data_IF_510637987443
#
_entry.id   IF_510637987443
#
_cell.length_a   1.000
_cell.length_b   1.000
_cell.length_c   1.000
_cell.angle_alpha   90.00
_cell.angle_beta   90.00
_cell.angle_gamma   90.00
#
_symmetry.space_group_name_H-M   'P 1'
#
loop_
_entity.id
_entity.type
_entity.pdbx_description
1 polymer ?
#
# COMPACT_ATOMS: atom_id res chain seq x y z
N UNK A 1 4.71 8.82 13.70
CA UNK A 1 2.89 9.48 13.00
C UNK A 1 2.69 8.50 12.67
N UNK A 2 0.75 8.87 12.51
CA UNK A 2 0.20 7.55 11.78
C UNK A 2 0.59 6.75 10.53
N UNK A 3 1.04 7.65 9.31
CA UNK A 3 1.33 6.72 8.48
C UNK A 3 2.45 5.84 8.92
N UNK A 4 3.68 5.86 9.82
CA UNK A 4 4.82 5.25 10.17
C UNK A 4 3.96 4.43 10.61
N UNK A 5 3.35 4.17 11.67
CA UNK A 5 2.39 3.09 12.69
C UNK A 5 1.87 2.41 11.46
N UNK A 6 1.12 2.72 10.63
CA UNK A 6 0.77 1.81 9.32
C UNK A 6 1.65 1.05 8.82
N UNK A 7 2.76 1.78 8.23
CA UNK A 7 3.84 1.14 7.85
C UNK A 7 4.08 -0.39 8.53
N UNK A 8 4.52 -0.21 9.90
CA UNK A 8 4.52 -0.91 10.42
C UNK A 8 3.47 -2.55 10.64
N UNK A 9 2.49 -1.99 10.50
CA UNK A 9 1.45 -2.63 10.32
C UNK A 9 1.15 -3.81 9.54
N UNK A 10 1.36 -2.79 8.53
CA UNK A 10 1.54 -3.23 7.00
C UNK A 10 2.68 -4.87 6.56
N UNK A 11 3.67 -4.21 7.35
CA UNK A 11 4.86 -5.64 8.02
C UNK A 11 4.45 -6.93 8.21
N UNK A 12 3.32 -6.77 9.09
CA UNK A 12 2.65 -7.56 9.35
C UNK A 12 1.54 -8.26 9.00
N UNK A 13 1.17 -8.04 7.76
CA UNK A 13 -0.12 -8.74 6.77
C UNK A 13 -0.95 -8.18 7.20
N UNK A 14 -0.82 -6.84 8.36
CA UNK A 14 -2.63 -6.32 8.25
C UNK A 14 -2.62 -5.21 6.93
N UNK A 15 -3.64 -4.94 6.69
CA UNK A 15 -4.25 -3.93 5.63
C UNK A 15 -4.54 -2.68 6.23
N UNK A 16 -3.96 -1.81 6.73
CA UNK A 16 -4.17 -0.73 7.36
C UNK A 16 -4.83 0.52 6.86
N UNK A 17 -5.89 1.40 7.37
CA UNK A 17 -6.08 2.39 6.37
C UNK A 17 -5.86 3.49 7.65
N UNK A 18 -5.16 4.30 6.75
CA UNK A 18 -5.13 5.82 7.25
C UNK A 18 -6.10 7.11 7.04
N UNK A 19 -6.82 7.55 7.82
CA UNK A 19 -7.57 8.71 7.48
C UNK A 19 -7.14 10.15 8.18
N UNK A 20 -7.01 11.09 7.34
CA UNK A 20 -7.11 12.63 7.83
C UNK A 20 -7.91 13.14 7.20
N UNK A 21 -7.61 14.56 7.20
CA UNK A 21 -8.17 15.47 7.35
C UNK A 21 -7.48 16.20 6.57
N UNK A 22 -8.03 17.32 6.33
CA UNK A 22 -7.17 17.77 4.83
C UNK A 22 -6.20 18.54 4.69
N UNK A 23 -5.32 19.30 3.90
CA UNK A 23 -4.28 19.74 3.62
C UNK A 23 -2.83 19.21 4.26
N UNK A 24 -2.30 19.62 4.91
CA UNK A 24 -0.90 19.17 5.09
C UNK A 24 -0.80 17.54 5.88
N UNK A 25 -1.73 17.67 6.61
CA UNK A 25 -2.18 16.71 6.94
C UNK A 25 -1.80 15.42 6.28
N UNK A 26 -2.17 15.27 4.89
CA UNK A 26 -1.63 14.75 4.10
C UNK A 26 -0.88 14.54 2.83
N UNK A 27 -0.27 16.20 3.04
CA UNK A 27 1.13 16.12 2.74
C UNK A 27 2.22 14.96 3.51
N UNK A 28 2.06 15.47 4.91
CA UNK A 28 2.72 14.49 5.89
C UNK A 28 2.94 12.73 5.74
N UNK A 29 1.74 12.57 4.80
CA UNK A 29 1.94 11.21 4.56
C UNK A 29 2.88 10.80 3.74
N UNK A 30 3.16 11.68 2.49
CA UNK A 30 4.37 11.08 1.25
C UNK A 30 5.30 10.04 1.56
N UNK A 31 5.86 10.55 3.13
CA UNK A 31 7.54 9.53 3.55
C UNK A 31 6.61 8.21 3.82
N UNK A 32 5.60 8.11 4.56
CA UNK A 32 5.19 6.69 4.75
C UNK A 32 4.37 5.95 3.18
N UNK A 33 4.01 7.11 2.36
CA UNK A 33 3.39 6.33 0.66
C UNK A 33 4.86 6.07 0.24
N UNK A 34 5.97 6.02 0.26
CA UNK A 34 7.43 5.82 -0.56
C UNK A 34 7.22 4.43 0.53
N UNK A 35 7.76 4.51 1.51
CA UNK A 35 8.15 3.59 2.13
C UNK A 35 7.22 2.02 1.83
N UNK A 36 5.85 2.47 2.09
CA UNK A 36 5.39 1.17 1.83
C UNK A 36 4.66 0.89 0.27
N UNK A 37 5.31 1.75 -0.64
CA UNK A 37 5.66 1.24 -2.11
C UNK A 37 6.40 0.83 -2.19
N UNK A 38 7.52 0.52 -1.90
CA UNK A 38 9.22 0.53 -2.10
C UNK A 38 8.83 -1.09 -1.40
N UNK A 39 8.45 -1.06 -0.33
CA UNK A 39 8.28 -1.87 0.93
C UNK A 39 7.20 -3.18 -0.28
N UNK A 40 6.40 -3.15 -0.91
CA UNK A 40 5.21 -3.75 -1.42
C UNK A 40 4.04 -4.00 -0.76
N UNK A 41 3.80 -3.28 -0.15
CA UNK A 41 3.02 -2.98 0.91
C UNK A 41 1.11 -2.16 1.17
N UNK A 42 0.56 -3.00 1.07
CA UNK A 42 -0.75 -2.18 1.00
C UNK A 42 -1.09 -1.34 2.53
N UNK A 43 -1.66 0.13 1.72
CA UNK A 43 -1.96 1.38 2.69
C UNK A 43 -2.81 1.54 2.45
N UNK A 44 -3.96 1.58 2.86
CA UNK A 44 -5.43 3.10 2.09
C UNK A 44 -5.44 4.40 3.13
N UNK A 45 -4.68 5.33 2.16
CA UNK A 45 -4.69 6.84 2.49
C UNK A 45 -6.38 7.09 2.25
N UNK A 46 -7.63 6.74 2.84
CA UNK A 46 -8.35 7.90 3.03
C UNK A 46 -8.15 9.31 4.23
N UNK A 47 -8.63 10.36 2.81
CA UNK A 47 -8.18 11.48 2.85
C UNK A 47 -9.11 12.36 2.67
N UNK A 48 -9.72 13.16 3.73
CA UNK A 48 -11.08 14.52 3.41
C UNK A 48 -10.63 15.21 2.77
N UNK A 49 -11.06 15.84 2.11
CA UNK A 49 -10.90 17.25 1.06
C UNK A 49 -12.10 18.08 1.33
N UNK A 50 -11.78 19.45 0.90
CA UNK A 50 -12.53 20.59 1.13
C UNK A 50 -13.45 20.00 -0.35
N UNK A 51 -14.64 20.75 -1.16
CA UNK A 51 -15.33 20.80 -2.12
C UNK A 51 -14.05 20.81 -3.02
N UNK A 52 -14.43 20.12 -4.40
CA UNK A 52 -13.66 20.67 -5.57
C UNK A 52 -13.64 22.40 -5.67
N UNK A 53 -14.43 23.08 -5.57
CA UNK A 53 -14.54 24.11 -6.15
C UNK A 53 -13.93 25.16 -5.36
N UNK A 54 -13.27 24.97 -4.11
CA UNK A 54 -12.08 25.65 -3.06
C UNK A 54 -10.70 25.12 -3.69
N UNK A 55 -10.73 24.53 -4.40
CA UNK A 55 -9.27 24.40 -5.10
C UNK A 55 -8.91 25.79 -5.43
N UNK A 56 -7.27 25.88 -5.57
CA UNK A 56 -6.95 27.48 -6.16
C UNK A 56 -7.69 28.21 -5.47
N UNK A 57 -8.79 28.45 -4.87
CA UNK A 57 -9.20 29.66 -3.92
C UNK A 57 -8.72 30.21 -3.16
N UNK A 58 -7.59 29.36 -2.76
CA UNK A 58 -6.85 30.22 -1.35
C UNK A 58 -7.81 30.22 0.18
N UNK A 59 -8.54 29.16 -0.02
CA UNK A 59 -9.20 28.63 1.12
C UNK A 59 -8.67 27.87 2.36
N UNK A 60 -9.28 28.12 3.47
CA UNK A 60 -7.59 27.57 4.69
C UNK A 60 -7.88 25.95 4.52
N UNK A 61 -6.98 25.48 4.61
CA UNK A 61 -6.40 23.99 4.77
C UNK A 61 -6.85 23.14 3.66
N UNK A 62 -7.13 24.10 2.14
CA UNK A 62 -7.01 23.35 0.81
C UNK A 62 -6.00 23.60 0.23
N UNK A 63 -5.12 22.34 -0.22
CA UNK A 63 -3.99 22.24 -1.46
C UNK A 63 -4.27 21.23 -2.36
N UNK A 64 -3.33 21.14 -3.57
CA UNK A 64 -3.78 20.28 -4.24
C UNK A 64 -3.26 19.01 -3.73
N UNK A 65 -4.26 18.12 -3.25
CA UNK A 65 -4.26 17.23 -2.77
C UNK A 65 -4.55 15.99 -3.54
N UNK A 66 -5.07 16.07 -4.64
CA UNK A 66 -5.53 15.03 -5.40
C UNK A 66 -4.34 14.88 -6.31
N UNK A 67 -4.06 13.19 -6.28
CA UNK A 67 -2.38 12.86 -6.91
C UNK A 67 -1.06 13.36 -5.90
N UNK A 68 -1.34 13.93 -4.61
CA UNK A 68 -0.51 14.19 -3.88
C UNK A 68 0.98 12.97 -3.51
N UNK A 69 0.48 11.95 -3.60
CA UNK A 69 1.33 10.49 -3.82
C UNK A 69 2.21 10.41 -4.77
N UNK A 70 1.82 11.10 -6.33
CA UNK A 70 2.37 10.54 -7.51
C UNK A 70 2.48 9.12 -8.16
N UNK A 71 3.44 8.72 -8.14
CA UNK A 71 3.73 7.11 -8.58
C UNK A 71 3.75 6.32 -7.68
N UNK A 72 3.31 6.52 -6.50
CA UNK A 72 3.85 5.84 -5.12
C UNK A 72 2.44 5.08 -4.19
N UNK A 73 1.55 5.79 -5.14
CA UNK A 73 0.20 4.94 -4.93
C UNK A 73 -0.33 4.28 -6.06
N UNK A 74 -0.79 3.16 -5.79
CA UNK A 74 -0.66 2.45 -7.55
C UNK A 74 -2.29 2.87 -8.39
N UNK A 75 -3.50 3.79 -7.15
CA UNK A 75 -4.18 4.39 -7.90
C UNK A 75 -4.46 5.33 -6.64
N UNK A 76 -5.27 6.75 -7.37
CA UNK A 76 -5.59 7.44 -6.57
C UNK A 76 -7.20 7.98 -7.59
N UNK A 77 -8.02 7.92 -6.42
CA UNK A 77 -8.90 8.16 -6.59
C UNK A 77 -9.76 9.83 -5.71
N UNK A 78 -10.75 10.41 -6.87
CA UNK A 78 -10.96 11.70 -6.10
C UNK A 78 -12.23 11.61 -6.10
N UNK A 79 -12.94 11.86 -5.21
CA UNK A 79 -14.67 11.05 -5.38
C UNK A 79 -15.19 12.64 -4.05
N UNK A 80 -16.25 12.92 -5.04
CA UNK A 80 -17.24 14.02 -3.74
C UNK A 80 -18.38 12.96 -3.77
N UNK A 81 -18.94 11.35 -4.46
CA UNK A 81 -19.89 11.02 -4.07
C UNK A 81 -19.51 9.48 -4.11
N UNK A 82 -19.71 8.64 -3.36
CA UNK A 82 -19.80 7.11 -3.25
C UNK A 82 -19.82 6.43 -4.72
N UNK A 83 -18.78 5.65 -5.27
CA UNK A 83 -19.14 5.80 -6.51
C UNK A 83 -20.23 4.22 -6.31
N UNK A 84 -20.94 4.03 -7.92
CA UNK A 84 -21.79 2.66 -7.98
C UNK A 84 -20.99 1.81 -8.04
N UNK A 85 -19.67 1.57 -8.78
CA UNK A 85 -18.89 0.76 -9.41
C UNK A 85 -17.98 -0.05 -7.52
N UNK A 86 -17.61 -1.41 -7.91
CA UNK A 86 -16.91 -2.21 -7.62
C UNK A 86 -15.05 -0.93 -7.16
N UNK A 87 -14.59 -0.90 -6.31
CA UNK A 87 -13.38 -0.14 -6.57
C UNK A 87 -11.66 -1.12 -5.97
N UNK A 88 -11.56 -1.92 -6.87
CA UNK A 88 -10.26 -2.70 -7.18
C UNK A 88 -8.71 -2.37 -6.22
N UNK A 89 -8.38 -2.71 -5.58
CA UNK A 89 -7.10 -2.79 -4.89
C UNK A 89 -5.79 -3.55 -5.04
N UNK A 90 -4.91 -3.22 -5.37
CA UNK A 90 -3.55 -4.07 -5.41
C UNK A 90 -3.22 -3.78 -4.24
N UNK A 91 -3.20 -5.00 -3.40
CA UNK A 91 -2.83 -5.66 -2.17
C UNK A 91 -1.64 -5.45 -1.79
N UNK A 92 -0.62 -5.45 -2.29
CA UNK A 92 0.85 -5.23 -2.72
C UNK A 92 1.50 -3.63 -2.95
N UNK A 93 0.40 -2.56 -2.94
CA UNK A 93 0.61 -1.04 -3.14
C UNK A 93 -0.29 -0.40 -2.58
N UNK A 94 0.11 0.76 -2.03
CA UNK A 94 -0.66 1.88 -1.25
C UNK A 94 -1.42 2.43 -2.26
N UNK A 95 -2.62 3.00 -1.35
CA UNK A 95 -3.53 3.79 -2.30
C UNK A 95 -4.27 4.44 -1.61
N UNK A 96 -4.44 5.45 -2.78
CA UNK A 96 -5.08 6.94 -2.29
C UNK A 96 -6.82 7.14 -2.15
N UNK A 97 -7.38 7.50 -1.82
CA UNK A 97 -8.99 7.87 -1.59
C UNK A 97 -8.81 9.29 -1.44
N UNK A 98 -9.19 10.47 -1.97
CA UNK A 98 -9.92 11.44 -1.59
C UNK A 98 -11.02 11.69 -1.51
N UNK A 99 -11.42 12.09 -0.47
CA UNK A 99 -12.88 12.63 0.18
C UNK A 99 -13.48 13.85 -0.03
N UNK A 100 -14.08 14.30 -1.20
CA UNK A 100 -14.47 16.10 -1.07
C UNK A 100 -15.91 16.12 -0.43
N UNK A 101 -15.91 17.18 0.40
CA UNK A 101 -16.95 17.01 1.18
C UNK A 101 -17.22 18.25 1.32
N UNK A 102 -18.67 18.75 0.94
CA UNK A 102 -19.68 19.91 0.75
C UNK A 102 -19.24 19.99 2.64
N UNK A 103 -19.82 22.02 2.83
CA UNK A 103 -19.63 22.28 4.26
C UNK A 103 -20.92 21.71 4.31
N UNK A 104 -21.03 21.23 5.77
CA UNK A 104 -22.25 21.01 5.95
C UNK A 104 -23.08 21.92 7.11
N UNK A 105 -24.32 22.53 5.85
CA UNK A 105 -24.90 23.98 6.42
C UNK A 105 -25.90 23.32 7.62
N UNK A 106 -26.41 22.31 7.46
CA UNK A 106 -27.37 21.46 8.34
C UNK A 106 -27.38 19.95 7.86
N UNK A 107 -26.88 19.58 9.03
CA UNK A 107 -26.40 18.31 8.66
C UNK A 107 -28.13 17.35 9.49
N UNK A 108 -28.73 16.53 9.02
CA UNK A 108 -29.87 15.99 9.59
C UNK A 108 -29.55 14.53 9.22
N UNK A 109 -29.11 13.47 10.42
CA UNK A 109 -28.83 12.48 9.96
C UNK A 109 -29.88 11.33 9.07
N UNK A 110 -29.52 10.97 7.90
CA UNK A 110 -30.19 10.42 7.37
C UNK A 110 -30.20 9.08 7.33
N UNK A 111 -31.47 8.15 7.25
CA UNK A 111 -31.45 6.60 7.74
C UNK A 111 -30.59 5.63 6.87
N UNK A 112 -30.36 6.61 5.71
CA UNK A 112 -29.48 4.98 4.77
C UNK A 112 -28.42 5.69 4.72
N UNK A 113 -27.09 5.54 5.31
CA UNK A 113 -25.96 5.22 5.60
C UNK A 113 -25.19 4.45 4.45
N UNK A 114 -24.63 5.06 2.84
CA UNK A 114 -24.13 4.04 2.06
C UNK A 114 -22.61 3.84 2.39
N UNK A 115 -22.02 2.53 2.23
CA UNK A 115 -20.84 2.50 2.83
C UNK A 115 -19.83 2.25 1.73
N UNK A 116 -18.70 3.02 1.92
CA UNK A 116 -17.24 2.78 1.27
C UNK A 116 -17.00 1.70 1.14
N UNK A 117 -16.85 0.91 2.52
CA UNK A 117 -16.27 -0.45 2.21
C UNK A 117 -17.02 -1.35 1.50
N UNK A 118 -17.85 -1.38 1.15
CA UNK A 118 -18.80 -2.50 0.42
C UNK A 118 -18.53 -2.39 -0.77
N UNK A 119 -18.05 -1.36 -1.20
CA UNK A 119 -17.22 -0.80 -2.56
C UNK A 119 -16.13 -1.60 -3.08
N UNK A 120 -15.02 -1.88 -1.73
CA UNK A 120 -13.49 -2.07 -1.94
C UNK A 120 -13.69 -3.46 -1.97
N UNK A 121 -12.39 -3.66 -2.91
CA UNK A 121 -12.38 -5.20 -3.14
C UNK A 121 -11.31 -5.88 -3.78
N UNK A 122 -10.29 -6.05 -2.87
CA UNK A 122 -8.95 -6.43 -2.92
C UNK A 122 -9.08 -7.57 -3.89
N UNK A 123 -7.78 -7.50 -5.20
CA UNK A 123 -7.40 -7.96 -6.35
C UNK A 123 -6.09 -8.98 -5.56
N UNK A 124 -6.68 -10.40 -5.68
CA UNK A 124 -5.53 -11.18 -5.37
C UNK A 124 -4.69 -11.43 -6.77
N UNK A 125 -3.42 -11.01 -7.04
CA UNK A 125 -2.53 -11.33 -7.71
C UNK A 125 -2.70 -12.26 -7.61
N UNK A 126 -2.95 -13.06 -9.31
CA UNK A 126 -2.34 -14.65 -8.97
C UNK A 126 -1.01 -14.79 -8.83
N UNK A 127 -0.37 -15.36 -8.31
CA UNK A 127 1.14 -15.74 -8.17
C UNK A 127 1.23 -16.51 -9.54
N UNK A 128 1.89 -16.41 -10.57
CA UNK A 128 2.18 -16.93 -11.59
C UNK A 128 3.46 -17.46 -11.25
N UNK A 129 3.37 -18.82 -10.78
CA UNK A 129 4.39 -19.65 -10.03
C UNK A 129 5.31 -19.79 -11.56
N UNK A 130 6.46 -19.22 -11.66
CA UNK A 130 7.71 -19.63 -12.89
C UNK A 130 8.26 -20.53 -12.60
N UNK A 131 8.43 -21.29 -13.08
CA UNK A 131 9.57 -22.77 -12.94
C UNK A 131 11.14 -22.29 -13.74
N UNK A 132 12.26 -22.03 -12.62
CA UNK A 132 13.43 -21.58 -12.90
C UNK A 132 13.97 -22.66 -13.10
N UNK A 133 13.89 -22.69 -14.49
CA UNK A 133 15.67 -23.78 -14.73
C UNK A 133 16.91 -23.32 -14.29
N UNK A 134 17.88 -24.20 -13.50
CA UNK A 134 19.16 -23.53 -13.26
C UNK A 134 19.91 -23.99 -14.30
N UNK A 135 20.85 -23.20 -15.05
CA UNK A 135 21.29 -23.20 -15.88
C UNK A 135 22.82 -22.26 -15.31
N UNK A 136 23.63 -23.64 -15.26
CA UNK A 136 25.51 -22.94 -14.68
C UNK A 136 25.76 -22.36 -13.64
N UNK A 137 26.88 -22.01 -13.66
CA UNK A 137 27.12 -21.37 -12.14
C UNK A 137 26.51 -20.03 -11.82
N UNK A 138 25.42 -19.98 -11.79
CA UNK A 138 24.46 -18.53 -10.69
C UNK A 138 24.51 -18.46 -9.65
N UNK A 139 24.47 -16.66 -9.25
CA UNK A 139 24.72 -16.34 -7.81
C UNK A 139 23.08 -16.34 -7.46
N UNK A 140 22.82 -16.46 -6.78
CA UNK A 140 21.25 -16.07 -6.10
C UNK A 140 21.22 -15.09 -4.98
N UNK A 141 20.99 -13.51 -5.69
CA UNK A 141 20.91 -12.84 -4.13
C UNK A 141 19.24 -12.54 -3.51
N UNK A 142 19.36 -12.66 -2.72
CA UNK A 142 17.68 -12.62 -2.15
C UNK A 142 17.70 -11.80 -0.93
N UNK A 143 16.97 -10.48 -1.36
CA UNK A 143 16.79 -9.35 -0.61
C UNK A 143 15.21 -9.39 0.30
N UNK A 144 14.82 -8.62 0.14
CA UNK A 144 13.24 -8.89 1.07
C UNK A 144 12.39 -9.69 0.43
N UNK A 145 11.97 -10.58 1.36
CA UNK A 145 10.90 -10.99 1.41
C UNK A 145 9.51 -11.25 2.06
N UNK A 146 8.35 -11.76 1.35
CA UNK A 146 7.61 -11.70 2.24
C UNK A 146 7.65 -12.88 3.02
N UNK A 147 6.51 -12.87 4.18
CA UNK A 147 6.58 -13.85 5.50
C UNK A 147 6.31 -15.33 5.12
N UNK A 148 5.09 -14.83 4.18
CA UNK A 148 4.09 -16.33 3.34
C UNK A 148 5.36 -16.57 2.43
N UNK A 149 6.75 -15.64 1.85
CA UNK A 149 7.28 -16.48 0.68
C UNK A 149 8.88 -17.41 1.65
N UNK A 150 9.06 -16.58 2.47
CA UNK A 150 10.33 -17.22 3.13
C UNK A 150 10.58 -18.85 3.09
N UNK A 151 9.40 -19.29 3.69
CA UNK A 151 9.58 -21.54 3.53
C UNK A 151 9.78 -21.73 1.95
N UNK A 152 8.92 -20.72 0.87
CA UNK A 152 9.43 -21.67 -0.37
C UNK A 152 10.82 -21.26 -0.76
N UNK A 153 11.07 -20.22 -0.17
CA UNK A 153 12.71 -20.02 -0.59
C UNK A 153 13.66 -20.39 0.08
N UNK A 154 13.37 -21.17 1.55
CA UNK A 154 14.20 -21.87 2.17
C UNK A 154 14.23 -23.50 1.69
N UNK A 155 12.75 -23.58 1.56
CA UNK A 155 13.07 -25.15 0.93
C UNK A 155 13.58 -25.23 -0.31
N UNK A 156 13.50 -24.16 -1.50
CA UNK A 156 14.19 -23.80 -2.40
C UNK A 156 15.71 -24.47 -2.01
N UNK A 157 15.97 -23.66 -1.10
CA UNK A 157 17.75 -23.54 -0.61
C UNK A 157 18.03 -24.77 -0.10
N UNK A 158 17.33 -25.72 0.23
CA UNK A 158 17.71 -26.83 0.97
C UNK A 158 18.10 -27.92 -0.02
N UNK A 159 16.94 -27.62 -1.07
CA UNK A 159 17.01 -28.70 -2.25
C UNK A 159 18.17 -28.77 -3.47
N UNK A 160 18.43 -27.42 -3.47
CA UNK A 160 19.42 -26.89 -4.32
C UNK A 160 20.77 -26.70 -3.92
N UNK A 161 22.40 -27.08 -4.33
CA UNK A 161 23.49 -26.87 -4.06
C UNK A 161 23.47 -25.59 -5.01
N UNK A 162 23.05 -24.32 -4.32
CA UNK A 162 23.24 -23.47 -5.10
C UNK A 162 24.37 -22.17 -4.43
N UNK A 163 24.86 -21.34 -4.84
CA UNK A 163 25.53 -19.96 -4.36
C UNK A 163 24.85 -18.79 -4.27
N UNK A 164 24.25 -18.47 -2.96
CA UNK A 164 23.67 -17.38 -2.70
C UNK A 164 24.01 -16.36 -1.82
N UNK A 165 23.86 -15.32 -1.97
CA UNK A 165 23.79 -14.10 -1.09
C UNK A 165 22.48 -13.68 -0.49
N UNK A 166 22.69 -13.30 0.94
CA UNK A 166 21.59 -13.48 1.78
C UNK A 166 21.61 -11.92 2.31
N UNK A 167 21.06 -10.80 2.06
CA UNK A 167 20.80 -9.75 2.82
C UNK A 167 19.99 -9.96 3.77
N UNK A 168 20.44 -8.92 4.83
CA UNK A 168 19.44 -8.98 6.18
C UNK A 168 17.91 -8.42 6.09
N UNK A 169 17.16 -8.50 5.09
CA UNK A 169 16.07 -8.08 4.76
C UNK A 169 15.56 -9.33 4.24
N UNK A 170 16.06 -10.45 3.84
CA UNK A 170 15.68 -11.22 3.49
C UNK A 170 14.51 -12.50 4.61
N UNK A 171 14.47 -12.40 5.86
CA UNK A 171 14.29 -12.82 7.08
C UNK A 171 15.01 -14.57 6.79
N UNK A 172 15.84 -14.77 6.27
CA UNK A 172 15.94 -16.13 5.79
C UNK A 172 17.59 -16.34 7.10
N UNK A 173 17.22 -17.13 7.95
CA UNK A 173 18.09 -17.71 8.94
C UNK A 173 19.82 -17.50 7.85
N UNK A 174 20.67 -17.59 8.68
CA UNK A 174 22.00 -17.25 8.63
C UNK A 174 22.82 -18.97 8.09
N UNK A 175 22.05 -19.68 9.20
CA UNK A 175 22.56 -20.98 9.01
C UNK A 175 22.52 -21.75 7.44
N UNK A 176 21.72 -21.12 6.49
CA UNK A 176 21.51 -21.48 5.49
C UNK A 176 22.86 -21.05 4.55
N UNK A 177 23.47 -20.57 4.99
CA UNK A 177 25.02 -19.46 3.48
C UNK A 177 25.92 -21.13 3.78
N UNK A 178 25.30 -22.01 4.75
CA UNK A 178 26.94 -23.12 5.09
C UNK A 178 26.55 -24.06 4.20
N UNK A 179 26.98 -23.77 3.42
CA UNK A 179 27.54 -24.80 1.70
C UNK A 179 28.51 -24.04 0.59
N UNK A 180 28.87 -23.00 1.01
CA UNK A 180 30.24 -22.54 0.12
C UNK A 180 31.16 -23.60 -0.44
#
# INVERSE_FOLDING_TARGET
>A
SAGFYAVGLAQNDFKPVVITSSGTAVAQLLAPAIEAFYDNRFILFLTADRPKSYRSSGAPQSIEQNGIFGSYCSNCLDIDEIPNNEIYMDDSKPMHINLCFENPLNWQAEEQTKYLSEKLIFNKLASESSQLDLVGDELYVISRLKENEVPAVEKFLKNNSVCVLLEASSQIDKDFSGKA
#
